data_IF_723358821748
#
_entry.id   IF_723358821748
#
_cell.length_a   1.000
_cell.length_b   1.000
_cell.length_c   1.000
_cell.angle_alpha   90.00
_cell.angle_beta   90.00
_cell.angle_gamma   90.00
#
_symmetry.space_group_name_H-M   'P 1'
#
loop_
_entity.id
_entity.type
_entity.pdbx_description
1 polymer ?
#
# COMPACT_ATOMS: atom_id res chain seq x y z
N UNK A 1 10.33 10.81 20.77
CA UNK A 1 9.88 10.93 20.20
C UNK A 1 10.08 10.32 19.31
N UNK A 2 9.76 10.22 19.15
CA UNK A 2 9.87 9.65 18.31
C UNK A 2 9.42 10.34 17.56
N UNK A 3 9.28 9.92 16.96
CA UNK A 3 8.83 10.25 16.31
C UNK A 3 9.85 10.00 15.50
N UNK A 4 10.04 9.96 15.37
CA UNK A 4 11.54 10.30 14.32
C UNK A 4 11.15 8.79 13.50
N UNK A 5 10.28 8.72 13.53
CA UNK A 5 9.80 7.13 12.31
C UNK A 5 9.47 7.80 11.33
N UNK A 6 8.50 8.67 11.33
CA UNK A 6 7.59 8.98 10.42
C UNK A 6 8.83 9.07 9.20
N UNK A 7 9.72 9.55 9.11
CA UNK A 7 10.89 9.44 7.92
C UNK A 7 10.98 8.49 7.06
N UNK A 8 10.31 7.43 8.06
CA UNK A 8 10.38 5.66 7.32
C UNK A 8 8.86 5.30 6.95
N UNK A 9 8.21 6.08 7.04
CA UNK A 9 6.76 5.46 6.81
C UNK A 9 6.59 5.89 5.27
N UNK A 10 5.71 5.48 4.91
CA UNK A 10 4.97 5.15 3.47
C UNK A 10 4.33 6.40 3.23
N UNK A 11 3.88 7.67 2.24
CA UNK A 11 3.26 8.32 2.37
C UNK A 11 1.68 8.24 1.55
N UNK A 12 1.56 7.31 2.85
CA UNK A 12 0.25 6.51 2.49
C UNK A 12 -0.32 6.64 3.39
N UNK A 13 -2.31 6.91 3.42
CA UNK A 13 -3.60 6.44 4.42
C UNK A 13 -3.46 5.22 4.74
N UNK A 14 -4.03 5.27 6.07
CA UNK A 14 -4.24 4.04 6.38
C UNK A 14 -4.89 2.98 5.82
N UNK A 15 -6.06 3.34 5.22
CA UNK A 15 -6.81 2.48 4.40
C UNK A 15 -6.00 2.37 2.90
N UNK A 16 -5.11 3.13 2.53
CA UNK A 16 -4.02 2.74 1.43
C UNK A 16 -3.40 1.96 1.55
N UNK A 17 -2.45 1.29 3.07
CA UNK A 17 -1.84 0.89 3.31
C UNK A 17 -2.72 -0.46 3.53
N UNK A 18 -4.32 -0.87 4.13
CA UNK A 18 -4.81 -1.98 4.11
C UNK A 18 -4.73 -2.50 2.77
N UNK A 19 -5.34 -1.54 1.74
CA UNK A 19 -5.58 -1.64 0.14
C UNK A 19 -4.47 -2.37 -0.08
N UNK A 20 -2.93 -2.03 -0.13
CA UNK A 20 -1.73 -2.46 -0.35
C UNK A 20 -1.47 -3.47 0.20
N UNK A 21 -1.49 -3.97 1.24
CA UNK A 21 -1.35 -5.20 2.00
C UNK A 21 -2.07 -6.41 1.32
N UNK A 22 -3.55 -5.74 1.06
CA UNK A 22 -4.40 -7.07 0.29
C UNK A 22 -3.60 -7.52 -1.05
N UNK A 23 -2.78 -6.01 -1.75
CA UNK A 23 -2.58 -6.55 -2.82
C UNK A 23 -1.22 -7.24 -3.03
N UNK A 24 -0.83 -6.94 -2.06
CA UNK A 24 0.33 -7.61 -1.75
C UNK A 24 0.64 -9.30 -1.66
N UNK A 25 -0.68 -9.64 -1.00
CA UNK A 25 -1.48 -11.06 -1.00
C UNK A 25 -1.83 -11.59 -2.24
N UNK A 26 -1.72 -11.04 -3.24
CA UNK A 26 -2.38 -11.18 -4.43
C UNK A 26 -4.14 -11.29 -4.49
N UNK A 27 -4.59 -10.49 -3.78
CA UNK A 27 -6.03 -10.26 -3.58
C UNK A 27 -6.54 -9.46 -4.60
N UNK A 28 -7.59 -9.63 -5.65
CA UNK A 28 -7.97 -8.61 -7.02
C UNK A 28 -8.80 -7.52 -5.93
N UNK A 29 -8.51 -6.48 -7.02
CA UNK A 29 -9.47 -5.24 -6.37
C UNK A 29 -10.87 -5.34 -6.22
N UNK A 30 -11.35 -6.53 -6.99
CA UNK A 30 -12.67 -6.57 -6.40
C UNK A 30 -12.72 -7.47 -5.69
N UNK A 31 -12.32 -8.60 -5.18
CA UNK A 31 -11.98 -9.18 -3.94
C UNK A 31 -11.56 -8.48 -2.47
N UNK A 32 -10.94 -7.21 -2.97
CA UNK A 32 -10.72 -6.25 -1.88
C UNK A 32 -11.34 -5.16 -1.72
N UNK A 33 -12.84 -4.79 -2.24
CA UNK A 33 -13.57 -4.36 -2.51
C UNK A 33 -14.89 -4.50 -1.59
N UNK A 34 -15.21 -5.84 -2.18
CA UNK A 34 -15.64 -6.88 -1.34
C UNK A 34 -15.32 -6.79 0.21
N UNK A 35 -14.26 -7.53 0.21
CA UNK A 35 -13.29 -7.48 2.11
C UNK A 35 -13.67 -6.13 2.81
N UNK A 36 -13.62 -5.14 2.11
CA UNK A 36 -13.69 -3.79 2.73
C UNK A 36 -15.10 -2.99 2.55
N UNK A 37 -15.82 -3.17 2.21
CA UNK A 37 -17.05 -2.89 2.04
C UNK A 37 -17.29 -1.62 1.14
N UNK A 38 -16.38 -1.93 0.16
CA UNK A 38 -16.24 -0.28 -0.83
C UNK A 38 -16.27 -0.81 -1.73
N UNK A 39 -16.81 0.33 -2.74
CA UNK A 39 -17.14 -0.14 -4.66
C UNK A 39 -15.59 -0.42 -5.30
N UNK A 40 -15.58 -1.30 -6.40
CA UNK A 40 -14.64 -1.64 -6.80
C UNK A 40 -14.13 -0.33 -7.41
N UNK A 41 -14.72 0.96 -7.96
CA UNK A 41 -13.94 2.11 -8.45
C UNK A 41 -13.09 2.79 -7.26
N UNK A 42 -13.84 2.73 -6.15
CA UNK A 42 -13.40 3.73 -4.61
C UNK A 42 -11.81 2.52 -4.96
N UNK A 43 -11.25 1.10 -4.77
CA UNK A 43 -10.81 0.34 -4.50
C UNK A 43 -9.25 0.91 -5.84
N UNK A 44 -9.99 1.29 -6.71
CA UNK A 44 -8.67 1.39 -7.93
C UNK A 44 -8.28 3.09 -8.18
N UNK A 45 -9.19 3.56 -7.48
CA UNK A 45 -9.37 5.22 -6.94
C UNK A 45 -7.69 5.26 -5.87
N UNK A 46 -8.11 4.49 -5.05
CA UNK A 46 -6.60 4.67 -4.19
C UNK A 46 -5.33 4.14 -4.89
N UNK A 47 -6.00 2.78 -5.90
CA UNK A 47 -4.41 2.02 -6.10
C UNK A 47 -3.97 3.34 -7.16
N UNK A 48 -4.56 4.14 -8.11
CA UNK A 48 -4.09 4.86 -8.81
C UNK A 48 -3.66 5.94 -7.59
N UNK A 49 -3.64 6.65 -6.92
CA UNK A 49 -3.35 7.44 -5.81
C UNK A 49 -1.96 7.13 -5.50
N UNK A 50 -2.01 6.04 -4.98
CA UNK A 50 -0.89 5.12 -4.47
C UNK A 50 -0.15 4.88 -5.36
N UNK A 51 -0.23 4.86 -6.84
CA UNK A 51 1.03 4.85 -7.85
C UNK A 51 1.64 6.41 -7.45
N UNK A 52 1.03 6.97 -7.91
CA UNK A 52 1.25 8.32 -8.10
C UNK A 52 2.32 8.84 -6.08
N UNK A 53 1.43 8.64 -5.29
CA UNK A 53 2.39 8.77 -4.24
C UNK A 53 3.73 8.11 -4.02
N UNK A 54 3.49 6.94 -4.77
CA UNK A 54 4.91 6.03 -4.82
C UNK A 54 5.72 6.53 -5.57
N UNK A 55 5.44 7.00 -6.59
CA UNK A 55 5.70 7.39 -7.78
C UNK A 55 6.32 6.03 -8.77
N UNK A 56 5.14 4.94 -8.51
CA UNK A 56 5.20 3.94 -9.51
C UNK A 56 5.19 3.77 -10.35
N UNK A 57 5.26 2.85 -11.45
CA UNK A 57 5.27 2.81 -12.93
C UNK A 57 3.56 2.02 -12.62
N UNK A 58 4.15 0.61 -11.64
CA UNK A 58 2.77 0.16 -11.45
C UNK A 58 2.15 -0.88 -10.49
N UNK A 59 1.19 -1.35 -10.60
CA UNK A 59 0.89 -2.03 -9.51
C UNK A 59 2.43 -3.23 -9.19
N UNK A 60 2.84 -3.79 -10.14
CA UNK A 60 3.94 -4.48 -9.42
C UNK A 60 4.86 -4.13 -9.10
N UNK A 61 5.41 -2.92 -9.36
CA UNK A 61 6.40 -1.83 -8.75
C UNK A 61 6.38 -1.40 -7.55
N UNK A 62 4.30 -1.24 -6.96
CA UNK A 62 3.82 -0.38 -6.22
C UNK A 62 3.98 -1.57 -4.85
N UNK A 63 3.66 -2.51 -4.87
CA UNK A 63 3.94 -3.93 -4.12
C UNK A 63 5.19 -4.26 -4.05
N UNK A 64 6.28 -4.12 -4.40
CA UNK A 64 7.59 -4.40 -4.22
C UNK A 64 8.13 -3.64 -3.59
N UNK A 65 7.69 -2.29 -3.94
CA UNK A 65 8.77 -0.91 -3.12
C UNK A 65 7.94 -1.33 -1.55
N UNK A 66 6.42 -1.82 -1.45
CA UNK A 66 6.08 -1.76 -0.35
C UNK A 66 6.67 -3.47 0.63
N UNK A 67 6.52 -4.27 -0.05
CA UNK A 67 7.23 -5.43 0.35
C UNK A 67 8.83 -5.33 0.91
N UNK A 68 9.72 -4.29 0.15
CA UNK A 68 10.68 -3.94 0.22
C UNK A 68 11.18 -3.15 1.94
N UNK A 69 9.66 -1.84 1.94
CA UNK A 69 9.93 -1.39 2.85
C UNK A 69 9.35 -2.35 3.98
N UNK A 70 8.62 -2.98 4.05
CA UNK A 70 8.35 -3.56 5.34
C UNK A 70 9.65 -4.97 5.60
N UNK A 71 10.02 -5.26 4.82
CA UNK A 71 11.36 -6.06 4.59
C UNK A 71 12.13 -5.48 5.59
N UNK A 72 12.96 -4.29 4.96
CA UNK A 72 13.65 -3.22 5.68
C UNK A 72 13.15 -2.93 7.17
N UNK A 73 12.27 -2.85 7.58
CA UNK A 73 11.34 -2.56 8.89
C UNK A 73 11.67 -3.80 9.49
N UNK A 74 11.49 -5.13 9.60
CA UNK A 74 12.21 -6.20 9.83
C UNK A 74 13.31 -6.52 10.34
N UNK A 75 13.93 -6.02 9.87
CA UNK A 75 15.80 -6.32 9.92
C UNK A 75 16.40 -5.26 10.51
N UNK A 76 15.58 -4.34 10.32
CA UNK A 76 16.29 -3.14 11.52
C UNK A 76 16.39 -3.35 13.17
N UNK A 77 17.43 -3.55 13.35
CA UNK A 77 17.78 -4.00 14.37
C UNK A 77 19.22 -4.64 14.80
#
# INVERSE_FOLDING_TARGET
MNRNNNSEALPLTNREMEILTYMAYGTSSKEIAGELFISLQTVKNHRKNMLKKMSAKNSTELVRMFVQKVYEQKNDH
#
